data_IF_333946112310
#
_entry.id   IF_333946112310
#
_cell.length_a   1.000
_cell.length_b   1.000
_cell.length_c   1.000
_cell.angle_alpha   90.00
_cell.angle_beta   90.00
_cell.angle_gamma   90.00
#
_symmetry.space_group_name_H-M   'P 1'
#
loop_
_entity.id
_entity.type
_entity.pdbx_description
1 polymer ?
#
# COMPACT_ATOMS: atom_id res chain seq x y z
N UNK A 1 -3.16 3.15 2.26
CA UNK A 1 -2.16 1.92 2.78
C UNK A 1 -1.70 1.87 4.20
N UNK A 2 -1.79 2.57 4.84
CA UNK A 2 -1.59 2.37 6.32
C UNK A 2 -2.38 0.66 6.78
N UNK A 3 -3.53 0.91 6.57
CA UNK A 3 -4.34 -0.28 7.28
C UNK A 3 -4.11 -1.59 6.24
N UNK A 4 -3.99 -1.63 5.23
CA UNK A 4 -3.69 -2.98 4.30
C UNK A 4 -2.06 -3.50 5.54
N UNK A 5 -1.11 -2.22 5.00
CA UNK A 5 0.32 -2.63 5.62
C UNK A 5 0.38 -3.09 7.23
N UNK A 6 -0.42 -2.79 8.13
CA UNK A 6 -1.05 -3.04 9.41
C UNK A 6 -1.42 -4.28 9.34
N UNK A 7 -2.53 -4.91 9.00
CA UNK A 7 -3.14 -5.67 8.61
C UNK A 7 -2.53 -6.91 8.15
N UNK A 8 -1.84 -6.79 7.28
CA UNK A 8 -0.48 -8.01 6.76
C UNK A 8 0.62 -8.25 7.65
N UNK A 9 1.35 -6.54 7.73
CA UNK A 9 2.67 -7.21 8.62
C UNK A 9 2.32 -7.28 10.27
N UNK A 10 1.58 -6.85 10.81
CA UNK A 10 1.08 -6.19 12.05
C UNK A 10 2.04 -4.87 12.11
N UNK A 11 1.39 -4.29 13.53
CA UNK A 11 2.04 -3.00 13.86
C UNK A 11 2.15 -3.19 15.58
N UNK A 12 2.66 -2.33 15.68
CA UNK A 12 2.89 -1.49 17.18
C UNK A 12 2.51 -0.23 17.27
N UNK A 13 1.33 -0.04 17.99
CA UNK A 13 1.10 1.50 18.83
C UNK A 13 1.17 2.00 19.88
N UNK A 14 2.06 2.93 20.17
CA UNK A 14 2.15 3.85 21.37
C UNK A 14 0.96 4.65 21.92
N UNK A 15 0.62 4.46 22.55
CA UNK A 15 -0.23 5.23 23.36
C UNK A 15 -0.56 5.34 24.60
N UNK A 16 -0.56 6.78 25.44
CA UNK A 16 -1.18 7.22 27.03
C UNK A 16 0.24 5.96 27.52
N UNK A 17 1.51 6.07 27.29
CA UNK A 17 2.84 5.24 28.08
C UNK A 17 2.25 3.71 27.93
N UNK A 18 1.44 3.52 27.11
CA UNK A 18 1.04 2.02 27.11
C UNK A 18 1.27 1.24 25.20
N UNK A 19 2.04 0.28 25.60
CA UNK A 19 2.16 -0.29 23.89
C UNK A 19 1.65 -1.58 23.35
N UNK A 20 0.36 -1.50 22.80
CA UNK A 20 -0.47 -2.12 21.86
C UNK A 20 0.57 -2.81 21.03
N UNK A 21 0.41 -4.58 21.02
CA UNK A 21 0.47 -5.13 19.69
C UNK A 21 -0.44 -5.57 18.83
N UNK A 22 -0.43 -5.02 17.89
CA UNK A 22 -1.57 -5.48 16.75
C UNK A 22 -0.50 -6.71 15.71
N UNK A 23 -0.67 -8.11 15.97
CA UNK A 23 -0.38 -8.96 15.63
C UNK A 23 -0.76 -8.93 13.46
N UNK A 24 -0.13 -9.92 12.57
CA UNK A 24 -0.24 -9.96 11.53
C UNK A 24 -1.73 -10.74 11.01
N UNK A 25 -2.93 -10.18 10.39
CA UNK A 25 -4.13 -10.75 10.31
C UNK A 25 -3.84 -11.61 8.73
N UNK A 26 -2.77 -11.44 8.06
CA UNK A 26 -2.66 -12.42 7.03
C UNK A 26 -1.68 -13.16 7.42
N UNK A 27 -2.28 -14.69 7.91
CA UNK A 27 -1.58 -15.54 8.49
C UNK A 27 -1.21 -17.03 7.81
N UNK A 28 -1.65 -16.44 6.50
CA UNK A 28 -1.55 -17.55 5.11
C UNK A 28 -1.62 -17.01 4.11
N UNK A 29 -1.11 -17.50 3.16
CA UNK A 29 -0.94 -17.34 1.88
C UNK A 29 -2.25 -16.80 1.01
N UNK A 30 -3.47 -17.03 1.19
CA UNK A 30 -4.39 -16.57 1.00
C UNK A 30 -4.98 -15.41 1.10
N UNK A 31 -4.66 -15.25 2.43
CA UNK A 31 -5.32 -13.83 2.96
C UNK A 31 -4.27 -12.93 2.86
N UNK A 32 -2.76 -13.08 2.63
CA UNK A 32 -1.74 -12.41 2.28
C UNK A 32 -2.27 -11.87 0.66
N UNK A 33 -2.37 -12.55 -0.28
CA UNK A 33 -2.69 -12.37 -1.51
C UNK A 33 -4.21 -11.37 -1.69
N UNK A 34 -5.27 -11.83 -0.71
CA UNK A 34 -5.78 -10.53 -0.44
C UNK A 34 -5.78 -9.47 -0.20
N UNK A 35 -5.44 -9.08 0.61
CA UNK A 35 -4.61 -7.95 0.97
C UNK A 35 -3.88 -6.92 -0.07
N UNK A 36 -2.94 -8.00 -1.17
CA UNK A 36 -2.51 -7.59 -1.83
C UNK A 36 -3.42 -7.20 -3.77
N UNK A 37 -4.01 -8.13 -3.48
CA UNK A 37 -4.39 -8.25 -4.91
C UNK A 37 -6.09 -7.79 -4.78
N UNK A 38 -6.71 -7.70 -3.65
CA UNK A 38 -8.03 -8.24 -3.45
C UNK A 38 -8.78 -9.64 -3.45
N UNK A 39 -9.57 -9.64 -2.97
CA UNK A 39 -10.15 -11.15 -2.42
C UNK A 39 -11.42 -10.99 -1.14
N UNK A 40 -11.82 -12.66 -1.14
CA UNK A 40 -12.78 -12.73 -0.03
C UNK A 40 -11.71 -13.30 1.34
N UNK A 41 -12.48 -13.25 2.28
CA UNK A 41 -11.93 -13.77 3.63
C UNK A 41 -11.40 -13.11 4.33
N UNK A 42 -10.54 -12.01 4.19
CA UNK A 42 -9.66 -11.19 4.54
C UNK A 42 -10.17 -10.29 6.29
N UNK A 43 -9.18 -10.37 7.01
CA UNK A 43 -9.60 -9.47 8.09
C UNK A 43 -8.70 -8.01 8.02
N UNK A 44 -9.41 -7.15 8.32
CA UNK A 44 -8.37 -5.85 8.46
C UNK A 44 -8.30 -5.02 9.56
N UNK A 45 -7.76 -4.08 10.17
CA UNK A 45 -7.27 -3.11 11.22
C UNK A 45 -7.66 -2.04 10.52
N UNK A 46 -8.68 -1.41 10.32
CA UNK A 46 -9.53 -0.31 10.02
C UNK A 46 -8.82 1.05 11.22
N UNK A 47 -8.27 2.42 10.61
CA UNK A 47 -7.83 2.90 11.33
C UNK A 47 -9.06 3.98 11.84
N UNK A 48 -9.05 4.64 12.94
CA UNK A 48 -10.37 5.47 13.40
C UNK A 48 -9.88 6.62 13.29
N UNK A 49 -8.95 7.27 12.72
CA UNK A 49 -8.32 8.34 12.72
C UNK A 49 -6.96 8.61 11.50
N UNK A 50 -7.02 9.73 11.45
CA UNK A 50 -5.35 9.83 10.44
C UNK A 50 -3.98 9.65 11.76
N UNK A 51 -4.06 9.52 13.06
CA UNK A 51 -3.15 8.54 13.95
C UNK A 51 -2.98 7.39 13.89
N UNK A 52 -4.29 6.78 14.17
CA UNK A 52 -4.50 5.19 14.26
C UNK A 52 -4.20 4.73 15.40
N UNK A 53 -4.64 5.48 16.21
CA UNK A 53 -4.03 5.10 17.75
C UNK A 53 -5.19 4.00 18.58
N UNK A 54 -6.36 3.91 17.73
CA UNK A 54 -7.31 2.65 18.26
C UNK A 54 -7.74 1.80 16.61
N UNK A 55 -6.84 1.28 16.54
CA UNK A 55 -7.24 0.18 14.75
C UNK A 55 -8.82 -0.71 15.82
N UNK A 56 -9.63 -0.45 14.75
CA UNK A 56 -10.89 -1.51 14.75
C UNK A 56 -10.77 -2.84 14.29
N UNK A 57 -10.48 -3.72 14.53
CA UNK A 57 -11.00 -5.22 13.88
C UNK A 57 -12.01 -5.59 12.95
N UNK A 58 -12.36 -5.58 12.10
CA UNK A 58 -13.17 -6.21 11.03
C UNK A 58 -12.48 -7.58 10.37
N UNK A 59 -13.37 -8.67 10.24
CA UNK A 59 -13.70 -10.18 10.01
C UNK A 59 -14.17 -10.11 8.63
N UNK A 60 -13.95 -11.28 7.89
CA UNK A 60 -14.23 -11.94 7.07
C UNK A 60 -15.01 -10.36 5.99
N UNK A 61 -14.50 -9.55 5.74
CA UNK A 61 -14.32 -8.93 4.50
C UNK A 61 -14.00 -9.36 3.30
N UNK A 62 -14.83 -8.63 2.32
CA UNK A 62 -14.46 -8.39 1.00
C UNK A 62 -13.20 -7.76 0.14
N UNK A 63 -12.29 -7.39 0.06
CA UNK A 63 -11.31 -6.54 -0.39
C UNK A 63 -11.14 -6.24 -1.70
N UNK A 64 -12.19 -4.76 -2.22
CA UNK A 64 -12.11 -4.82 -3.64
C UNK A 64 -11.05 -4.59 -4.20
N UNK A 65 -10.46 -5.22 -5.80
CA UNK A 65 -8.84 -4.97 -6.34
C UNK A 65 -8.59 -3.46 -6.07
N UNK A 66 -9.59 -2.78 -6.07
CA UNK A 66 -9.08 -0.86 -6.23
C UNK A 66 -8.92 -0.83 -4.82
N UNK A 67 -9.39 -1.54 -3.42
CA UNK A 67 -9.21 -0.98 -1.93
C UNK A 67 -8.08 -1.66 -1.64
N UNK A 68 -7.82 -2.94 -2.47
CA UNK A 68 -6.28 -3.90 -2.33
C UNK A 68 -4.94 -2.99 -1.93
N UNK A 69 -4.50 -3.07 -1.69
CA UNK A 69 -2.79 -2.69 -1.73
C UNK A 69 -2.10 -2.18 -2.84
N UNK A 70 -2.38 -3.11 -4.05
CA UNK A 70 -1.86 -3.20 -4.78
C UNK A 70 -2.72 -2.19 -6.19
N UNK A 71 -4.03 -2.30 -5.94
CA UNK A 71 -4.79 -0.94 -6.44
C UNK A 71 -4.95 0.44 -5.75
N UNK A 72 -4.71 0.32 -4.61
CA UNK A 72 -4.11 1.05 -3.69
C UNK A 72 -2.85 2.05 -4.17
N UNK A 73 -1.92 1.32 -4.36
CA UNK A 73 -0.72 1.90 -4.74
C UNK A 73 -0.60 1.97 -6.86
N UNK A 74 -1.34 1.66 -7.24
CA UNK A 74 -1.77 2.43 -8.56
C UNK A 74 -2.37 3.20 -9.14
N UNK A 75 -3.24 3.44 -8.29
CA UNK A 75 -4.12 4.61 -7.97
C UNK A 75 -3.01 5.97 -7.65
N UNK A 76 -2.14 5.87 -6.38
CA UNK A 76 -1.74 6.97 -6.32
C UNK A 76 -0.46 7.13 -7.29
N UNK A 77 0.22 6.22 -7.94
CA UNK A 77 1.01 5.99 -9.46
C UNK A 77 0.54 7.21 -10.02
N UNK A 78 -0.92 6.70 -10.35
CA UNK A 78 -1.45 7.04 -11.89
C UNK A 78 -1.88 9.09 -11.47
N UNK A 79 -2.39 9.03 -10.20
CA UNK A 79 -2.48 10.09 -9.69
C UNK A 79 -0.84 10.98 -10.18
N UNK A 80 -0.17 10.60 -9.53
CA UNK A 80 1.20 10.87 -9.78
C UNK A 80 1.46 11.58 -11.37
N UNK A 81 1.68 10.71 -11.72
CA UNK A 81 1.23 11.01 -13.57
C UNK A 81 0.51 11.87 -13.89
N UNK A 82 -0.80 11.60 -13.47
CA UNK A 82 -1.54 12.92 -13.97
C UNK A 82 -0.52 14.55 -13.72
N UNK A 83 -0.22 14.27 -12.02
CA UNK A 83 0.14 15.60 -11.90
C UNK A 83 1.68 15.89 -12.58
N UNK A 84 2.62 15.30 -12.89
CA UNK A 84 3.51 15.10 -13.81
C UNK A 84 2.94 15.92 -15.26
N UNK A 85 1.87 15.09 -15.52
CA UNK A 85 1.58 15.51 -16.86
C UNK A 85 1.19 17.13 -17.51
N UNK A 86 0.72 17.58 -16.28
CA UNK A 86 0.25 19.01 -15.87
C UNK A 86 1.18 19.80 -15.08
N UNK A 87 2.50 19.44 -14.96
CA UNK A 87 3.43 20.59 -13.95
C UNK A 87 3.29 20.89 -12.58
N UNK A 88 2.09 19.87 -12.22
CA UNK A 88 1.71 19.99 -10.59
C UNK A 88 2.84 19.79 -9.62
N UNK A 89 3.24 20.77 -8.83
CA UNK A 89 3.74 20.28 -7.65
C UNK A 89 3.35 18.69 -7.04
N UNK A 90 4.68 18.18 -6.54
CA UNK A 90 4.16 16.93 -5.31
C UNK A 90 4.18 17.36 -4.34
N UNK A 91 3.34 17.25 -3.76
CA UNK A 91 3.85 17.00 -2.25
C UNK A 91 4.42 16.41 -1.57
N UNK A 92 5.06 16.72 0.12
CA UNK A 92 5.35 15.39 0.59
C UNK A 92 5.48 14.50 1.20
N UNK A 93 4.17 14.43 1.02
CA UNK A 93 3.35 12.72 1.06
C UNK A 93 3.96 12.01 -0.32
N UNK A 94 3.64 13.03 -1.38
CA UNK A 94 3.65 12.14 -2.80
C UNK A 94 5.02 11.73 -3.41
N UNK A 95 6.03 12.49 -2.78
CA UNK A 95 7.34 12.76 -2.43
C UNK A 95 8.42 11.26 -1.64
N UNK A 96 7.46 11.21 -0.47
CA UNK A 96 7.85 10.18 0.24
C UNK A 96 7.20 8.85 -0.27
N UNK A 97 6.02 8.90 -1.21
CA UNK A 97 5.75 7.58 -1.70
C UNK A 97 6.50 6.86 -3.08
N UNK A 98 7.18 8.15 -3.55
CA UNK A 98 8.19 7.99 -4.69
C UNK A 98 9.48 7.33 -3.68
N UNK A 99 9.60 7.71 -3.28
CA UNK A 99 11.04 7.58 -2.69
C UNK A 99 10.96 6.19 -1.71
N UNK A 100 9.65 5.84 -1.47
CA UNK A 100 9.00 4.05 -0.64
C UNK A 100 9.75 3.22 -1.81
N UNK A 101 9.05 3.93 -3.09
CA UNK A 101 8.86 2.71 -4.11
C UNK A 101 10.81 2.19 -4.20
N UNK A 102 11.57 3.18 -4.68
CA UNK A 102 13.03 3.07 -4.74
C UNK A 102 13.58 2.34 -3.62
N UNK A 103 13.41 2.24 -2.36
CA UNK A 103 13.94 1.86 -0.70
C UNK A 103 13.45 0.77 -0.84
N UNK A 104 12.68 0.38 -0.85
CA UNK A 104 11.75 -1.32 0.45
C UNK A 104 11.26 -1.93 -0.22
N UNK A 105 11.35 -3.23 0.04
CA UNK A 105 11.33 -4.94 0.24
C UNK A 105 10.21 -5.78 -0.89
N UNK A 106 10.61 -6.77 -1.09
CA UNK A 106 10.01 -8.34 -1.44
C UNK A 106 8.67 -8.71 -1.55
N UNK A 107 7.85 -7.40 -0.97
CA UNK A 107 6.51 -6.93 -1.17
C UNK A 107 6.44 -6.85 -2.44
N UNK A 108 7.11 -6.16 -3.13
CA UNK A 108 7.27 -5.43 -4.52
C UNK A 108 7.17 -6.86 -5.56
N UNK A 109 7.72 -8.10 -5.29
CA UNK A 109 8.24 -8.99 -6.14
C UNK A 109 6.56 -9.55 -6.36
N UNK A 110 6.14 -9.57 -5.28
CA UNK A 110 4.12 -10.46 -5.17
C UNK A 110 3.09 -9.09 -6.00
N UNK A 111 3.64 -8.10 -6.12
CA UNK A 111 2.66 -6.80 -6.38
C UNK A 111 3.49 -7.06 -8.26
N UNK A 112 4.62 -7.06 -8.39
CA UNK A 112 5.31 -7.41 -9.73
C UNK A 112 5.47 -7.89 -10.23
N UNK A 113 5.04 -9.32 -10.03
CA UNK A 113 4.24 -10.57 -10.87
C UNK A 113 3.67 -10.38 -11.93
N UNK A 114 2.64 -9.52 -11.23
CA UNK A 114 1.34 -9.43 -12.48
C UNK A 114 1.56 -7.22 -12.81
N UNK A 115 2.67 -6.97 -12.28
CA UNK A 115 2.94 -5.37 -12.68
C UNK A 115 4.09 -4.94 -12.94
N UNK A 116 4.62 -6.16 -13.24
CA UNK A 116 6.02 -5.61 -14.37
C UNK A 116 5.60 -5.15 -16.02
N UNK A 117 5.39 -3.31 -15.48
CA UNK A 117 5.10 -2.43 -16.12
C UNK A 117 5.90 -1.03 -15.49
N UNK A 118 5.83 -1.44 -14.18
CA UNK A 118 6.60 0.08 -13.13
C UNK A 118 7.88 0.13 -13.97
N UNK A 119 8.35 -0.72 -14.54
CA UNK A 119 9.98 -0.75 -14.93
C UNK A 119 9.67 -0.17 -16.68
N UNK A 120 8.25 -0.35 -17.34
CA UNK A 120 8.52 0.19 -19.12
C UNK A 120 7.92 1.63 -18.86
N UNK A 121 7.05 1.90 -17.48
CA UNK A 121 6.92 2.99 -17.48
C UNK A 121 8.33 4.41 -17.77
N UNK A 122 8.89 4.15 -16.78
CA UNK A 122 10.27 4.93 -16.24
C UNK A 122 11.06 4.80 -17.74
N UNK A 123 11.44 3.01 -18.40
CA UNK A 123 12.15 3.26 -19.22
C UNK A 123 11.83 3.58 -20.54
N UNK A 124 10.75 4.60 -20.64
CA UNK A 124 9.86 5.33 -21.47
C UNK A 124 10.52 6.55 -21.69
N UNK A 125 10.41 7.24 -20.17
CA UNK A 125 11.11 8.63 -19.98
C UNK A 125 12.41 8.69 -20.11
N UNK A 126 13.25 7.90 -20.15
CA UNK A 126 15.04 7.50 -20.53
C UNK A 126 15.10 7.88 -21.84
N UNK A 127 14.14 7.73 -23.07
CA UNK A 127 14.58 7.56 -23.84
C UNK A 127 14.18 8.72 -25.10
N UNK A 128 13.91 9.57 -24.03
CA UNK A 128 13.52 11.38 -24.83
C UNK A 128 14.38 12.37 -24.56
N UNK A 129 15.46 11.50 -23.82
CA UNK A 129 16.19 12.38 -23.47
C UNK A 129 17.91 11.75 -24.16
N UNK A 130 17.42 10.98 -25.20
CA UNK A 130 18.74 10.70 -26.25
C UNK A 130 18.54 11.33 -27.48
#
# INVERSE_FOLDING_TARGET
MRDSIMSMTGTIVVTNNNVHFYDSLAQDEKSWISHLKGGESASIYSCDSVSCLHPSLQRNITILPEQSYAGKAKQQLTNLKNKFDHNTEFSNHEIAFLSSIGDIFPIYDYIILESISGVTILDSLIRINS
#
